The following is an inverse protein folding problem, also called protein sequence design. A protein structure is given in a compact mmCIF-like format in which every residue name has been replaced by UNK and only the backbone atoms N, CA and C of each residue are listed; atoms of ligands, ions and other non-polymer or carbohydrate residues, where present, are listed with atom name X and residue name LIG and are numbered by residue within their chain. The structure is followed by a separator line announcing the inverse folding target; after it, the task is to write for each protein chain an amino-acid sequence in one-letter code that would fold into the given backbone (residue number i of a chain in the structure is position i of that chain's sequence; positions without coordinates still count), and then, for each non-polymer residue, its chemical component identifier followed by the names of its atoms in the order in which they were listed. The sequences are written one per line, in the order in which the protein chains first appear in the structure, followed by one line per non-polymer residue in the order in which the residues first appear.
data_IF_451948262234
#
_entry.id   IF_451948262234
#
_cell.length_a   1.000
_cell.length_b   1.000
_cell.length_c   1.000
_cell.angle_alpha   90.00
_cell.angle_beta   90.00
_cell.angle_gamma   90.00
#
_symmetry.space_group_name_H-M   'P 1'
#
loop_
_entity.id
_entity.type
_entity.pdbx_description
1 polymer ?
#
# COMPACT_ATOMS: atom_id res chain seq x y z
N UNK A 1 -45.19 1.92 -8.28
CA UNK A 1 -44.44 2.89 -7.31
C UNK A 1 -45.26 3.43 -6.70
N UNK A 2 -45.25 3.15 -5.24
CA UNK A 2 -45.90 3.54 -4.21
C UNK A 2 -45.73 4.87 -3.53
N UNK A 3 -46.64 5.61 -3.65
CA UNK A 3 -45.91 7.00 -2.99
C UNK A 3 -46.22 6.84 -1.52
N UNK A 4 -44.93 7.27 -1.39
CA UNK A 4 -44.10 7.22 -0.10
C UNK A 4 -45.09 8.32 1.11
N UNK A 5 -46.24 7.58 1.85
CA UNK A 5 -46.86 8.84 2.46
C UNK A 5 -45.98 9.29 3.29
N UNK A 6 -45.54 10.75 2.95
CA UNK A 6 -44.02 11.35 4.27
C UNK A 6 -44.78 11.91 5.35
N UNK A 7 -46.12 12.51 5.55
CA UNK A 7 -46.34 13.50 6.10
C UNK A 7 -47.49 12.24 7.22
N UNK A 8 -47.50 11.96 8.73
CA UNK A 8 -48.84 11.64 9.14
C UNK A 8 -48.91 12.78 10.40
N UNK A 9 -49.91 12.94 10.44
CA UNK A 9 -50.59 13.98 11.43
C UNK A 9 -50.99 12.66 12.56
N UNK A 10 -50.53 13.50 13.91
CA UNK A 10 -50.82 12.79 15.20
C UNK A 10 -51.60 13.38 15.83
N UNK A 11 -53.37 13.36 15.97
CA UNK A 11 -53.89 13.87 17.00
C UNK A 11 -53.94 13.28 18.11
N UNK A 12 -52.80 13.88 18.80
CA UNK A 12 -53.28 13.51 20.71
C UNK A 12 -54.28 14.38 20.99
N UNK A 13 -55.24 13.55 22.02
CA UNK A 13 -56.24 14.65 22.17
C UNK A 13 -56.00 15.24 22.98
N UNK A 14 -55.88 16.95 22.85
CA UNK A 14 -56.51 18.07 24.19
C UNK A 14 -57.79 18.55 24.01
N UNK A 15 -58.47 18.22 24.77
CA UNK A 15 -60.29 18.92 25.26
C UNK A 15 -59.55 20.54 24.94
N UNK A 16 -60.66 20.93 23.63
CA UNK A 16 -60.51 22.05 22.86
C UNK A 16 -59.60 22.09 21.18
N UNK A 17 -59.44 21.19 21.04
CA UNK A 17 -58.88 21.00 19.75
C UNK A 17 -58.66 21.48 18.67
N UNK A 18 -57.74 23.16 19.14
CA UNK A 18 -56.88 23.53 18.11
C UNK A 18 -54.88 23.56 18.25
N UNK A 19 -54.04 22.33 19.03
CA UNK A 19 -52.66 22.54 18.48
C UNK A 19 -52.60 21.13 17.77
N UNK A 20 -52.53 20.89 16.20
CA UNK A 20 -51.43 20.01 15.32
C UNK A 20 -50.17 20.33 15.07
N UNK A 21 -49.20 19.18 15.20
CA UNK A 21 -47.71 19.79 14.77
C UNK A 21 -47.44 18.40 14.11
N UNK A 22 -47.04 19.05 12.29
CA UNK A 22 -46.89 17.94 11.46
C UNK A 22 -45.11 17.64 11.52
N UNK A 23 -44.93 16.42 12.12
CA UNK A 23 -43.59 16.02 12.29
C UNK A 23 -42.92 15.37 10.66
N UNK A 24 -42.77 15.84 10.32
CA UNK A 24 -41.57 15.27 9.02
C UNK A 24 -40.78 14.07 9.71
N UNK A 25 -41.43 12.52 8.98
CA UNK A 25 -40.79 11.81 9.32
C UNK A 25 -39.08 11.43 8.38
N UNK A 26 -39.36 12.39 7.67
CA UNK A 26 -37.91 12.70 7.22
C UNK A 26 -36.62 13.02 7.88
N UNK A 27 -36.85 13.63 9.17
CA UNK A 27 -35.79 13.72 9.84
C UNK A 27 -35.16 12.24 11.28
N UNK A 28 -36.29 11.53 11.37
CA UNK A 28 -35.89 10.13 11.68
C UNK A 28 -35.31 9.35 10.52
N UNK A 29 -35.12 9.23 9.74
CA UNK A 29 -34.04 9.00 8.73
C UNK A 29 -32.46 9.66 8.62
N UNK A 30 -32.18 9.31 9.47
CA UNK A 30 -30.30 9.89 9.62
C UNK A 30 -30.04 8.90 8.58
N UNK A 31 -29.03 9.50 7.83
CA UNK A 31 -28.63 8.23 6.97
C UNK A 31 -27.34 7.87 7.52
N UNK A 32 -27.61 6.45 7.30
CA UNK A 32 -26.57 5.35 7.25
C UNK A 32 -25.40 5.23 8.23
N UNK A 33 -25.68 5.96 9.49
CA UNK A 33 -25.00 5.37 10.45
C UNK A 33 -25.80 4.34 11.42
N UNK A 34 -25.18 3.19 11.13
CA UNK A 34 -25.60 2.30 12.17
C UNK A 34 -26.13 2.92 13.44
N UNK A 35 -27.75 2.04 14.07
CA UNK A 35 -28.41 2.60 15.00
C UNK A 35 -27.69 2.27 16.15
N UNK A 36 -26.68 3.23 16.58
CA UNK A 36 -25.38 2.77 17.82
C UNK A 36 -26.13 2.24 18.70
N UNK A 37 -25.67 1.04 19.43
CA UNK A 37 -26.55 -0.01 20.18
C UNK A 37 -26.14 0.93 21.24
N UNK A 38 -25.36 1.24 21.56
CA UNK A 38 -24.77 2.98 22.42
C UNK A 38 -25.74 3.30 22.91
N UNK A 39 -26.59 3.80 22.26
CA UNK A 39 -27.61 4.42 22.52
C UNK A 39 -28.92 3.42 23.11
N UNK A 40 -28.90 2.05 22.93
CA UNK A 40 -29.68 1.54 23.48
C UNK A 40 -29.07 1.07 25.09
N UNK A 41 -27.88 0.86 25.19
CA UNK A 41 -27.43 0.13 26.47
C UNK A 41 -27.79 1.30 27.38
N UNK A 42 -27.29 3.25 26.79
CA UNK A 42 -27.05 4.26 27.61
C UNK A 42 -28.80 4.03 27.96
N UNK A 43 -30.07 3.98 27.58
CA UNK A 43 -31.43 4.06 27.17
C UNK A 43 -31.87 3.28 28.50
N UNK A 44 -31.14 1.76 28.35
CA UNK A 44 -31.25 1.01 29.39
C UNK A 44 -30.64 0.99 30.81
N UNK A 45 -29.46 1.56 30.97
CA UNK A 45 -28.33 1.87 32.00
C UNK A 45 -29.25 3.01 33.04
N UNK A 46 -29.93 4.22 32.05
CA UNK A 46 -30.97 5.17 32.74
C UNK A 46 -32.18 4.85 33.06
N UNK A 47 -32.61 3.85 32.74
CA UNK A 47 -33.90 2.73 33.12
C UNK A 47 -33.77 2.67 34.47
N UNK A 48 -32.59 2.00 34.35
CA UNK A 48 -32.26 0.63 35.36
C UNK A 48 -32.04 1.77 36.76
N UNK A 49 -31.21 2.71 36.80
CA UNK A 49 -30.63 4.01 37.33
C UNK A 49 -32.04 4.23 38.33
N UNK A 50 -33.02 4.88 36.90
CA UNK A 50 -34.42 5.47 37.64
C UNK A 50 -34.93 4.21 38.68
N UNK A 51 -35.71 3.74 38.23
CA UNK A 51 -35.86 1.86 38.56
C UNK A 51 -35.12 1.89 40.29
N UNK A 52 -34.03 1.98 40.79
CA UNK A 52 -33.36 1.68 41.46
C UNK A 52 -33.33 2.95 42.24
N UNK A 53 -33.61 4.48 42.02
CA UNK A 53 -33.71 5.45 42.76
C UNK A 53 -35.69 5.18 42.87
N UNK A 54 -36.69 5.00 41.94
CA UNK A 54 -37.73 4.99 42.66
C UNK A 54 -37.84 3.99 43.72
N UNK A 55 -37.08 2.54 43.94
CA UNK A 55 -37.38 1.91 44.46
C UNK A 55 -36.38 2.12 46.44
N UNK A 56 -35.59 3.04 46.17
CA UNK A 56 -35.02 3.37 47.16
C UNK A 56 -35.96 4.82 47.89
N UNK A 57 -36.76 5.09 46.80
CA UNK A 57 -37.46 6.06 47.71
C UNK A 57 -38.86 5.11 48.18
N UNK A 58 -39.70 4.42 47.26
CA UNK A 58 -40.51 3.09 48.08
C UNK A 58 -40.04 2.47 49.26
N UNK A 59 -38.89 2.71 49.89
CA UNK A 59 -38.27 1.67 50.90
C UNK A 59 -38.14 2.88 52.04
N UNK A 60 -37.84 3.89 51.30
CA UNK A 60 -37.91 5.15 52.25
C UNK A 60 -38.82 5.98 53.28
N UNK A 61 -40.53 5.39 52.20
CA UNK A 61 -41.27 5.86 52.61
C UNK A 61 -42.01 4.38 52.95
N UNK A 62 -41.30 3.57 53.69
CA UNK A 62 -42.04 2.07 53.90
C UNK A 62 -43.15 1.94 52.93
N UNK A 63 -43.38 1.99 51.81
CA UNK A 63 -44.27 1.71 50.60
C UNK A 63 -43.55 -0.04 49.74
N UNK A 64 -42.52 -0.44 50.61
CA UNK A 64 -42.64 -2.09 49.87
C UNK A 64 -42.86 -3.26 51.16
N UNK A 65 -43.56 -3.89 50.20
CA UNK A 65 -43.83 -5.20 51.37
C UNK A 65 -43.02 -6.07 51.76
N UNK A 66 -43.56 -6.50 52.92
CA UNK A 66 -42.25 -7.48 53.52
C UNK A 66 -42.09 -8.65 52.94
N UNK A 67 -43.00 -9.07 51.87
CA UNK A 67 -42.64 -10.26 51.49
C UNK A 67 -41.26 -9.60 50.05
N UNK A 68 -41.47 -8.41 49.35
CA UNK A 68 -40.92 -7.69 48.40
C UNK A 68 -38.72 -7.78 49.31
N UNK A 69 -38.97 -7.29 50.62
CA UNK A 69 -38.12 -7.12 51.10
C UNK A 69 -37.22 -8.28 51.21
N UNK A 70 -37.67 -9.68 51.72
CA UNK A 70 -37.26 -10.88 51.78
C UNK A 70 -36.54 -11.28 50.66
N UNK A 71 -37.54 -11.12 49.76
CA UNK A 71 -37.37 -11.57 48.33
C UNK A 71 -35.96 -10.45 48.05
N UNK A 72 -35.49 -9.60 48.30
CA UNK A 72 -34.26 -8.92 47.47
C UNK A 72 -33.26 -9.38 49.03
N UNK A 73 -33.48 -9.43 49.99
CA UNK A 73 -32.36 -9.76 50.47
C UNK A 73 -31.68 -11.47 49.95
N UNK A 74 -32.66 -11.86 50.12
CA UNK A 74 -32.49 -13.32 49.61
C UNK A 74 -31.46 -13.26 47.97
N UNK A 75 -32.19 -12.12 47.57
CA UNK A 75 -31.66 -12.45 45.58
C UNK A 75 -30.39 -12.04 46.00
N UNK A 76 -30.31 -10.73 46.85
CA UNK A 76 -28.86 -9.85 47.19
C UNK A 76 -27.52 -11.11 47.63
N UNK A 77 -28.34 -11.96 48.77
CA UNK A 77 -27.33 -12.92 48.88
C UNK A 77 -26.59 -13.74 47.74
N UNK A 78 -27.53 -14.95 47.44
CA UNK A 78 -27.60 -14.90 45.76
C UNK A 78 -26.61 -14.63 44.71
N UNK A 79 -26.71 -12.92 44.49
CA UNK A 79 -26.30 -12.69 43.51
C UNK A 79 -24.13 -12.37 44.59
N UNK A 80 -24.44 -12.36 45.72
CA UNK A 80 -23.35 -12.47 45.99
C UNK A 80 -22.21 -13.39 46.31
N UNK A 81 -22.91 -14.81 46.13
CA UNK A 81 -22.46 -16.37 46.59
C UNK A 81 -21.98 -16.64 45.02
N UNK A 82 -22.93 -16.65 44.33
CA UNK A 82 -22.23 -17.00 42.45
C UNK A 82 -21.23 -15.47 41.90
N UNK A 83 -21.56 -14.02 42.21
CA UNK A 83 -20.00 -13.27 42.39
C UNK A 83 -18.74 -14.38 42.35
N UNK A 84 -18.81 -14.56 43.96
CA UNK A 84 -17.62 -14.95 44.78
C UNK A 84 -17.44 -16.35 43.92
N UNK A 85 -18.40 -17.28 43.76
CA UNK A 85 -18.07 -18.51 42.55
C UNK A 85 -17.24 -18.07 41.14
N UNK A 86 -18.16 -16.73 40.58
CA UNK A 86 -17.34 -16.68 39.14
C UNK A 86 -15.59 -15.96 39.61
N UNK A 87 -15.91 -15.60 40.28
CA UNK A 87 -14.02 -14.74 40.86
C UNK A 87 -13.59 -15.91 41.04
N UNK A 88 -13.84 -17.35 41.78
CA UNK A 88 -12.78 -18.43 42.22
C UNK A 88 -12.95 -19.22 40.93
N UNK A 89 -14.04 -19.21 39.98
CA UNK A 89 -13.85 -19.95 38.84
C UNK A 89 -12.26 -19.33 38.21
N UNK A 90 -12.78 -17.89 37.69
CA UNK A 90 -11.98 -16.82 37.30
C UNK A 90 -10.88 -17.04 37.58
N UNK A 91 -10.45 -17.22 39.41
CA UNK A 91 -9.09 -17.18 39.37
C UNK A 91 -8.16 -18.29 38.84
N UNK A 92 -8.76 -19.66 39.60
CA UNK A 92 -8.44 -20.82 39.11
C UNK A 92 -8.48 -20.99 37.39
N UNK A 93 -9.51 -20.46 36.34
CA UNK A 93 -8.75 -20.34 34.57
C UNK A 93 -7.59 -19.36 34.38
N UNK A 94 -7.22 -18.12 35.77
CA UNK A 94 -6.06 -17.63 35.27
C UNK A 94 -4.77 -18.63 36.12
N UNK A 95 -5.17 -19.13 36.92
CA UNK A 95 -3.36 -19.93 37.56
C UNK A 95 -3.51 -21.80 36.41
N UNK A 96 -4.98 -22.01 35.58
CA UNK A 96 -4.77 -22.55 34.83
C UNK A 96 -3.84 -22.18 33.50
N UNK A 97 -4.28 -20.81 32.59
CA UNK A 97 -3.43 -20.62 31.69
C UNK A 97 -2.15 -20.14 31.79
N UNK A 98 -1.75 -19.39 33.25
CA UNK A 98 -0.51 -19.23 33.81
C UNK A 98 0.50 -19.97 33.73
N UNK A 99 -0.09 -21.61 34.26
CA UNK A 99 0.46 -22.60 34.17
C UNK A 99 0.69 -23.24 32.60
N UNK A 100 -0.40 -23.03 32.31
CA UNK A 100 0.03 -23.64 30.77
C UNK A 100 1.03 -22.53 30.06
N UNK A 101 0.98 -21.56 30.47
CA UNK A 101 1.94 -20.52 29.26
C UNK A 101 3.53 -20.61 30.19
N UNK A 102 3.35 -21.15 31.33
CA UNK A 102 4.48 -21.59 31.50
C UNK A 102 5.12 -22.73 31.43
N UNK A 103 4.20 -23.71 31.36
CA UNK A 103 4.53 -24.92 30.22
C UNK A 103 5.28 -24.75 29.18
N UNK A 104 4.52 -23.83 28.04
CA UNK A 104 5.05 -23.65 26.67
C UNK A 104 6.26 -22.71 26.71
N UNK A 105 6.68 -21.91 27.55
CA UNK A 105 7.69 -21.30 27.62
C UNK A 105 8.94 -22.11 27.65
N UNK A 106 8.63 -22.96 28.61
CA UNK A 106 10.09 -23.96 29.01
C UNK A 106 9.85 -24.94 28.01
N UNK A 107 9.15 -25.50 27.50
CA UNK A 107 8.97 -26.48 25.85
C UNK A 107 10.06 -25.49 24.77
N UNK A 108 9.46 -24.05 24.93
CA UNK A 108 10.37 -23.39 23.83
C UNK A 108 11.61 -22.87 24.20
N UNK A 109 12.14 -23.41 25.12
CA UNK A 109 13.41 -22.91 25.78
C UNK A 109 14.63 -24.27 25.31
N UNK A 110 13.84 -25.23 25.75
CA UNK A 110 14.35 -26.44 25.59
C UNK A 110 14.49 -26.63 23.89
N UNK A 111 13.47 -26.34 23.20
CA UNK A 111 13.34 -26.57 21.63
C UNK A 111 15.12 -25.95 21.27
N UNK A 112 14.71 -24.76 21.47
CA UNK A 112 16.07 -23.82 21.41
C UNK A 112 17.29 -23.90 21.62
N UNK A 113 17.54 -24.69 22.81
CA UNK A 113 18.60 -25.25 23.46
C UNK A 113 18.91 -26.45 22.32
N UNK A 114 18.05 -27.44 21.91
CA UNK A 114 18.22 -28.32 20.88
C UNK A 114 18.60 -28.19 19.39
N UNK A 115 17.96 -26.99 19.29
CA UNK A 115 18.28 -26.24 17.78
C UNK A 115 19.82 -25.32 17.78
N UNK A 116 20.11 -25.26 18.93
CA UNK A 116 21.37 -24.74 19.17
C UNK A 116 22.82 -25.60 19.54
N UNK A 117 21.82 -26.72 19.72
CA UNK A 117 22.95 -27.82 20.09
C UNK A 117 23.38 -28.70 18.45
N UNK A 118 22.28 -28.86 17.73
CA UNK A 118 22.02 -29.69 16.53
C UNK A 118 22.76 -28.76 15.38
N UNK A 119 23.00 -26.90 15.77
CA UNK A 119 23.61 -26.38 14.60
C UNK A 119 25.39 -26.30 14.97
N UNK A 120 25.24 -26.45 16.71
CA UNK A 120 26.85 -26.96 17.22
C UNK A 120 27.86 -28.22 16.36
N UNK A 121 26.97 -29.01 16.60
CA UNK A 121 27.27 -30.50 16.02
C UNK A 121 27.29 -30.49 14.67
N UNK A 122 26.78 -29.56 13.76
CA UNK A 122 26.84 -29.40 11.85
C UNK A 122 27.78 -28.76 11.78
N UNK A 123 28.30 -27.67 12.40
CA UNK A 123 29.27 -26.87 12.66
C UNK A 123 30.69 -27.67 12.77
N UNK A 124 30.57 -28.19 13.59
CA UNK A 124 31.76 -29.60 14.38
C UNK A 124 31.81 -30.32 12.94
N UNK A 125 30.91 -31.17 12.58
CA UNK A 125 30.48 -32.43 11.25
C UNK A 125 31.11 -31.57 10.36
N UNK A 126 31.26 -30.02 10.05
CA UNK A 126 31.52 -29.47 8.78
C UNK A 126 33.07 -28.88 9.01
N UNK A 127 33.24 -28.38 9.93
CA UNK A 127 34.82 -28.50 10.06
C UNK A 127 35.67 -29.35 9.95
N UNK A 128 35.35 -30.85 10.95
CA UNK A 128 35.67 -32.02 10.17
C UNK A 128 35.65 -32.59 8.44
N UNK A 129 35.09 -32.27 8.13
CA UNK A 129 34.59 -32.25 6.51
C UNK A 129 35.77 -31.45 6.16
N UNK A 130 35.60 -30.10 6.11
CA UNK A 130 36.58 -28.89 5.67
C UNK A 130 38.13 -29.74 5.99
N UNK A 131 38.34 -30.04 7.18
CA UNK A 131 39.65 -30.50 7.20
C UNK A 131 40.36 -31.37 6.53
N UNK A 132 39.59 -32.70 6.03
CA UNK A 132 39.77 -33.75 5.64
C UNK A 132 39.86 -33.29 3.98
N UNK A 133 38.76 -32.03 3.43
CA UNK A 133 38.80 -32.16 2.28
C UNK A 133 40.47 -31.54 1.99
N UNK A 134 40.89 -30.28 3.09
CA UNK A 134 42.06 -29.52 3.10
C UNK A 134 43.33 -30.63 3.04
N UNK A 135 43.14 -31.52 3.94
CA UNK A 135 44.11 -32.50 3.88
C UNK A 135 44.21 -33.78 2.66
N UNK A 136 42.88 -33.90 1.86
CA UNK A 136 43.23 -34.75 0.81
C UNK A 136 43.72 -33.59 -0.37
N UNK A 137 43.16 -32.53 -0.20
CA UNK A 137 43.86 -31.43 -1.63
C UNK A 137 45.16 -31.20 -1.05
N UNK A 138 45.89 -31.51 -0.27
CA UNK A 138 47.11 -31.18 0.38
C UNK A 138 48.09 -31.98 0.03
N UNK A 139 47.32 -33.54 0.17
CA UNK A 139 47.60 -35.13 -0.27
C UNK A 139 48.01 -34.99 -1.99
N UNK A 140 47.12 -34.31 -2.67
CA UNK A 140 46.68 -34.66 -3.94
C UNK A 140 47.16 -33.61 -4.27
N UNK A 141 47.89 -32.03 -3.63
CA UNK A 141 48.67 -31.34 -4.69
C UNK A 141 50.30 -31.60 -4.40
N UNK A 142 50.55 -32.45 -3.65
CA UNK A 142 52.01 -33.04 -2.87
C UNK A 142 51.70 -33.81 -3.91
N UNK A 143 50.59 -35.09 -4.41
CA UNK A 143 51.26 -35.70 -5.64
C UNK A 143 51.16 -35.33 -6.80
N UNK A 144 50.17 -34.21 -6.93
CA UNK A 144 50.50 -33.26 -7.85
C UNK A 144 51.93 -32.76 -8.65
N UNK A 145 52.58 -32.40 -7.16
CA UNK A 145 53.64 -31.43 -6.75
C UNK A 145 55.10 -32.72 -7.22
N UNK A 146 54.71 -34.01 -7.09
CA UNK A 146 55.36 -35.15 -7.40
C UNK A 146 55.36 -35.64 -8.69
N UNK A 147 54.59 -35.49 -9.48
CA UNK A 147 54.31 -36.10 -10.86
C UNK A 147 54.66 -35.12 -11.92
N UNK A 148 54.13 -33.72 -11.34
CA UNK A 148 54.62 -32.49 -12.55
C UNK A 148 55.09 -31.47 -11.88
N UNK A 149 56.42 -31.60 -10.71
CA UNK A 149 57.02 -30.70 -10.60
C UNK A 149 58.18 -30.61 -10.99
N UNK A 150 58.52 -30.87 -12.31
CA UNK A 150 59.40 -30.00 -13.72
C UNK A 150 58.89 -29.62 -14.80
N UNK A 151 57.06 -29.22 -14.17
CA UNK A 151 56.66 -28.54 -15.04
C UNK A 151 55.95 -27.46 -15.26
N UNK A 152 56.24 -26.02 -14.86
CA UNK A 152 55.63 -24.89 -15.12
C UNK A 152 54.59 -24.59 -16.06
N UNK A 153 53.63 -25.25 -16.49
CA UNK A 153 53.37 -25.09 -18.07
C UNK A 153 51.44 -25.62 -17.82
N UNK A 154 51.10 -25.59 -16.75
CA UNK A 154 49.67 -25.92 -16.57
C UNK A 154 48.50 -24.72 -16.14
N UNK A 155 48.81 -23.63 -16.14
CA UNK A 155 48.10 -22.43 -16.09
C UNK A 155 47.25 -22.28 -17.21
N UNK A 156 47.91 -22.73 -18.42
CA UNK A 156 46.66 -22.64 -19.65
C UNK A 156 45.77 -23.25 -20.28
N UNK A 157 45.68 -24.35 -19.23
CA UNK A 157 44.22 -25.45 -19.57
C UNK A 157 42.67 -24.50 -19.53
N UNK A 158 42.77 -23.96 -18.49
CA UNK A 158 41.32 -22.60 -18.13
C UNK A 158 41.30 -21.94 -19.39
N UNK A 159 42.21 -21.06 -19.95
CA UNK A 159 42.81 -20.30 -20.74
C UNK A 159 42.00 -20.93 -21.84
N UNK A 160 42.89 -21.55 -22.61
CA UNK A 160 42.56 -22.37 -23.74
C UNK A 160 41.17 -23.11 -23.93
N UNK A 161 40.15 -23.29 -22.45
CA UNK A 161 39.06 -23.39 -22.71
C UNK A 161 37.82 -22.30 -23.11
N UNK A 162 38.30 -21.40 -21.99
CA UNK A 162 37.65 -19.85 -22.53
C UNK A 162 37.93 -19.64 -24.10
N UNK A 163 39.63 -19.60 -24.66
CA UNK A 163 39.68 -19.17 -25.56
C UNK A 163 39.08 -19.79 -27.15
N UNK A 164 38.64 -21.30 -26.95
CA UNK A 164 38.30 -22.01 -27.88
C UNK A 164 36.43 -21.80 -27.84
N UNK A 165 35.94 -21.38 -26.56
CA UNK A 165 34.45 -20.71 -26.66
C UNK A 165 34.34 -19.46 -26.74
N UNK A 166 35.31 -18.72 -27.18
CA UNK A 166 35.31 -17.35 -27.41
C UNK A 166 35.49 -17.29 -29.11
N UNK A 167 36.36 -18.54 -29.26
CA UNK A 167 36.50 -18.29 -30.76
C UNK A 167 35.74 -19.29 -31.86
N UNK A 168 34.83 -19.75 -31.06
CA UNK A 168 32.95 -20.47 -31.69
C UNK A 168 32.74 -19.38 -32.82
N UNK A 169 32.58 -18.92 -33.76
CA UNK A 169 31.66 -18.07 -34.57
C UNK A 169 29.99 -18.61 -34.12
N UNK A 170 29.47 -17.23 -33.16
CA UNK A 170 28.07 -17.73 -33.34
C UNK A 170 27.52 -17.01 -34.29
N UNK A 171 26.58 -17.67 -35.16
CA UNK A 171 25.65 -16.90 -35.91
C UNK A 171 25.09 -15.48 -35.14
N UNK A 172 24.55 -14.22 -36.15
CA UNK A 172 24.35 -13.42 -35.06
C UNK A 172 22.85 -13.88 -35.15
N UNK A 173 21.98 -14.51 -35.65
CA UNK A 173 20.97 -15.21 -35.79
C UNK A 173 20.44 -16.62 -34.84
N UNK A 174 21.61 -16.86 -33.46
CA UNK A 174 21.40 -17.81 -32.37
C UNK A 174 21.67 -16.83 -31.62
N UNK A 175 22.72 -15.80 -31.55
CA UNK A 175 22.98 -14.74 -30.66
C UNK A 175 21.71 -14.13 -30.55
N UNK A 176 20.98 -13.76 -31.24
CA UNK A 176 19.18 -13.21 -31.47
C UNK A 176 18.57 -13.98 -30.73
N UNK A 177 18.70 -15.11 -31.06
CA UNK A 177 17.86 -16.40 -30.26
C UNK A 177 17.67 -16.26 -28.94
N UNK A 178 19.01 -16.45 -28.33
CA UNK A 178 19.30 -16.82 -27.26
C UNK A 178 18.99 -15.52 -26.18
N UNK A 179 19.57 -14.47 -26.59
CA UNK A 179 19.10 -13.43 -26.69
C UNK A 179 17.72 -13.24 -26.06
N UNK A 180 16.51 -13.39 -27.37
CA UNK A 180 15.20 -13.41 -27.14
C UNK A 180 14.44 -14.62 -26.27
N UNK A 181 15.55 -15.78 -26.07
CA UNK A 181 14.94 -16.36 -25.11
C UNK A 181 15.43 -16.17 -23.29
N UNK A 182 16.97 -15.52 -23.74
CA UNK A 182 17.07 -15.41 -21.98
C UNK A 182 15.95 -14.10 -21.51
N UNK A 183 15.61 -12.70 -22.31
CA UNK A 183 14.84 -11.67 -22.39
C UNK A 183 13.60 -12.29 -21.68
N UNK A 184 13.15 -13.18 -23.00
CA UNK A 184 11.34 -14.08 -22.19
C UNK A 184 11.85 -14.44 -20.67
N UNK A 185 12.57 -15.27 -20.46
CA UNK A 185 12.35 -15.95 -19.34
C UNK A 185 12.78 -14.54 -18.19
N UNK A 186 14.07 -14.00 -18.57
CA UNK A 186 14.09 -12.62 -17.33
C UNK A 186 12.86 -11.75 -16.93
N UNK A 187 11.99 -11.74 -18.32
CA UNK A 187 11.16 -10.83 -17.78
C UNK A 187 9.83 -11.82 -17.31
N UNK A 188 9.62 -13.23 -17.17
CA UNK A 188 8.57 -14.12 -16.58
C UNK A 188 8.84 -14.05 -15.18
N UNK A 189 10.50 -13.83 -14.75
CA UNK A 189 10.87 -14.01 -13.74
C UNK A 189 10.61 -12.78 -12.54
N UNK A 190 11.16 -11.72 -13.46
CA UNK A 190 10.51 -9.96 -13.03
C UNK A 190 9.05 -10.19 -12.73
N UNK A 191 8.02 -10.27 -13.53
CA UNK A 191 6.53 -10.72 -13.52
C UNK A 191 6.26 -11.08 -12.19
N UNK A 192 6.58 -12.36 -11.92
CA UNK A 192 6.76 -13.56 -10.53
C UNK A 192 6.98 -12.86 -9.29
N UNK A 193 7.99 -11.65 -9.78
CA UNK A 193 8.90 -11.56 -8.54
C UNK A 193 7.83 -9.92 -8.50
N UNK A 194 7.16 -9.47 -8.90
CA UNK A 194 6.03 -8.23 -8.75
C UNK A 194 7.07 -7.14 -8.97
N UNK A 195 8.18 -7.02 -10.55
CA UNK A 195 8.81 -5.92 -10.57
C UNK A 195 8.15 -5.53 -11.86
N UNK A 196 6.72 -5.66 -11.99
CA UNK A 196 5.61 -4.69 -12.99
C UNK A 196 5.11 -4.04 -12.78
N UNK A 197 4.39 -3.43 -13.37
CA UNK A 197 3.40 -2.04 -13.13
C UNK A 197 2.03 -2.48 -13.71
N UNK A 198 1.06 -2.66 -12.89
CA UNK A 198 -0.58 -3.35 -13.35
C UNK A 198 -1.07 -1.93 -13.95
N UNK A 199 -2.00 -2.63 -14.93
CA UNK A 199 -2.90 -1.84 -15.94
C UNK A 199 -4.42 -1.68 -15.07
N UNK A 200 -5.08 -1.09 -14.55
CA UNK A 200 -5.92 -0.66 -13.59
C UNK A 200 -7.13 -1.01 -14.29
N UNK A 201 -7.32 -1.24 -15.89
CA UNK A 201 -8.17 -1.19 -16.69
C UNK A 201 -8.49 -3.10 -17.06
N UNK A 202 -7.54 -3.70 -17.37
CA UNK A 202 -7.41 -4.97 -17.56
C UNK A 202 -6.58 -5.94 -16.64
N UNK A 203 -5.84 -4.86 -15.84
CA UNK A 203 -4.84 -5.98 -14.82
C UNK A 203 -3.78 -6.74 -15.75
N UNK A 204 -3.60 -6.24 -16.92
CA UNK A 204 -1.97 -6.73 -17.60
C UNK A 204 -0.84 -6.01 -16.94
N UNK A 205 0.24 -6.64 -17.39
CA UNK A 205 1.24 -6.20 -16.29
C UNK A 205 2.37 -5.57 -17.20
N UNK A 206 2.70 -4.68 -16.80
CA UNK A 206 4.10 -3.67 -18.22
C UNK A 206 5.10 -3.58 -17.43
N UNK A 207 6.86 -3.37 -18.13
CA UNK A 207 7.42 -3.26 -17.69
C UNK A 207 8.09 -2.04 -17.59
N UNK A 208 7.72 -1.19 -17.83
CA UNK A 208 7.80 0.15 -17.35
C UNK A 208 6.78 1.04 -17.24
N UNK A 209 6.87 2.34 -16.53
CA UNK A 209 6.23 3.28 -16.60
C UNK A 209 5.13 3.90 -17.51
N UNK A 210 5.74 3.98 -18.64
CA UNK A 210 5.65 5.03 -19.96
C UNK A 210 4.91 3.47 -20.67
N UNK A 211 5.19 2.21 -20.64
CA UNK A 211 3.98 1.55 -21.69
C UNK A 211 2.88 1.08 -20.56
N UNK A 212 2.86 1.48 -19.55
CA UNK A 212 1.67 1.23 -18.87
C UNK A 212 0.68 2.17 -18.75
N UNK A 213 1.19 3.39 -18.99
CA UNK A 213 0.43 5.10 -19.09
C UNK A 213 -0.21 4.02 -20.78
N UNK A 214 0.88 5.03 -21.66
CA UNK A 214 0.23 4.44 -22.93
C UNK A 214 -1.04 3.31 -23.20
N UNK A 215 -0.74 2.05 -22.42
CA UNK A 215 -1.54 1.21 -22.70
C UNK A 215 -2.91 1.71 -22.05
N UNK A 216 -2.91 2.45 -20.73
CA UNK A 216 -3.88 2.45 -20.01
C UNK A 216 -4.45 3.69 -20.94
N UNK A 217 -4.00 4.75 -21.98
CA UNK A 217 -4.37 5.77 -22.34
C UNK A 217 -5.17 5.48 -23.58
N UNK A 218 -4.76 4.23 -24.10
CA UNK A 218 -5.18 3.24 -25.29
C UNK A 218 -6.22 2.32 -24.84
N UNK A 219 -6.16 1.88 -23.70
CA UNK A 219 -7.47 0.67 -23.71
C UNK A 219 -8.56 1.51 -22.92
N UNK A 220 -8.26 2.89 -22.46
CA UNK A 220 -9.19 3.27 -21.42
C UNK A 220 -10.54 3.78 -22.58
N UNK A 221 -10.57 3.87 -23.64
CA UNK A 221 -12.00 4.12 -24.49
C UNK A 221 -12.70 3.21 -24.96
N UNK A 222 -12.02 1.73 -25.24
CA UNK A 222 -12.18 0.20 -25.72
C UNK A 222 -13.62 0.32 -24.29
N UNK A 223 -12.86 0.38 -23.27
CA UNK A 223 -12.97 -0.25 -21.90
C UNK A 223 -14.48 0.54 -21.44
N UNK A 224 -14.59 1.71 -21.53
CA UNK A 224 -15.42 3.27 -21.21
C UNK A 224 -16.88 2.52 -22.51
N UNK A 225 -16.78 2.06 -23.28
CA UNK A 225 -17.69 1.63 -23.69
C UNK A 225 -18.43 0.22 -23.70
N UNK A 226 -17.51 -0.73 -23.13
CA UNK A 226 -17.71 -1.92 -22.99
C UNK A 226 -18.22 -1.93 -21.54
N UNK A 227 -18.15 -0.71 -20.51
CA UNK A 227 -18.97 -0.58 -19.34
C UNK A 227 -20.28 0.14 -20.01
N UNK A 228 -20.26 1.10 -20.81
CA UNK A 228 -21.20 1.53 -20.44
C UNK A 228 -22.51 0.84 -21.15
N UNK A 229 -23.39 0.79 -19.89
CA UNK A 229 -24.48 -0.41 -19.28
C UNK A 229 -24.16 -0.78 -18.10
N UNK A 230 -23.57 -0.86 -17.52
CA UNK A 230 -22.93 -2.14 -16.27
C UNK A 230 -22.87 -1.32 -15.14
N UNK A 231 -23.16 -1.50 -14.14
CA UNK A 231 -23.28 -0.69 -13.01
C UNK A 231 -22.00 -0.31 -12.39
N UNK A 232 -20.80 -0.57 -13.42
CA UNK A 232 -19.53 -0.31 -13.05
C UNK A 232 -18.86 1.02 -13.77
N UNK A 233 -18.32 2.02 -13.27
CA UNK A 233 -17.85 2.89 -14.03
C UNK A 233 -16.32 3.07 -13.98
N UNK A 234 -15.54 3.30 -14.97
CA UNK A 234 -14.09 3.29 -14.89
C UNK A 234 -13.29 4.36 -14.21
N UNK A 235 -12.50 4.42 -12.75
CA UNK A 235 -12.06 5.39 -12.58
C UNK A 235 -11.27 6.32 -13.27
N UNK A 236 -11.65 7.69 -12.49
CA UNK A 236 -10.37 8.43 -13.25
C UNK A 236 -9.10 8.71 -13.47
N UNK A 237 -8.30 8.60 -14.29
CA UNK A 237 -6.84 8.43 -14.53
C UNK A 237 -6.33 9.33 -13.56
N UNK A 238 -6.60 10.15 -12.93
CA UNK A 238 -5.62 10.55 -11.82
C UNK A 238 -5.49 10.15 -10.57
N UNK A 239 -6.72 9.10 -10.28
CA UNK A 239 -6.68 8.56 -8.77
C UNK A 239 -5.19 7.31 -9.39
N UNK A 240 -4.99 6.95 -10.41
CA UNK A 240 -3.75 5.60 -10.61
C UNK A 240 -2.91 6.56 -10.90
N UNK A 241 -2.66 8.27 -10.74
CA UNK A 241 -1.23 8.72 -10.93
C UNK A 241 -0.23 7.38 -10.89
N UNK A 242 0.96 7.80 -11.35
CA UNK A 242 2.18 7.04 -11.02
C UNK A 242 3.25 8.04 -10.91
N UNK A 243 3.03 9.32 -9.97
CA UNK A 243 3.96 10.26 -9.98
C UNK A 243 4.74 9.84 -8.45
N UNK A 244 3.78 9.13 -7.25
CA UNK A 244 4.28 9.11 -6.39
C UNK A 244 5.75 7.04 -6.56
N UNK A 245 5.50 6.58 -7.44
CA UNK A 245 6.09 5.89 -7.86
C UNK A 245 7.13 6.37 -8.91
N UNK A 246 7.33 6.85 -9.51
CA UNK A 246 8.24 7.76 -10.27
C UNK A 246 8.93 8.30 -9.37
N UNK A 247 8.68 9.21 -8.58
CA UNK A 247 9.35 10.09 -7.68
C UNK A 247 9.97 9.08 -6.74
N UNK A 248 9.95 7.87 -5.90
CA UNK A 248 10.78 6.86 -5.46
C UNK A 248 11.48 6.59 -6.32
N UNK A 249 11.38 5.99 -7.30
CA UNK A 249 12.22 5.32 -8.76
C UNK A 249 13.07 6.61 -8.81
N UNK A 250 13.11 7.51 -8.95
CA UNK A 250 14.10 8.71 -9.27
C UNK A 250 14.74 8.92 -7.98
N UNK A 251 14.52 8.93 -6.49
CA UNK A 251 15.59 8.69 -5.59
C UNK A 251 15.93 7.84 -5.58
N UNK A 252 15.70 6.39 -5.59
CA UNK A 252 16.50 5.21 -5.98
C UNK A 252 17.52 5.44 -6.27
N UNK A 253 17.25 5.32 -7.92
CA UNK A 253 18.56 5.93 -8.83
C UNK A 253 19.06 6.92 -8.57
N UNK A 254 18.96 8.08 -7.85
CA UNK A 254 20.09 9.21 -7.48
C UNK A 254 20.98 8.47 -6.40
N UNK A 255 20.69 8.00 -5.46
CA UNK A 255 21.35 7.38 -4.46
C UNK A 255 22.32 6.10 -5.03
N UNK A 256 21.53 6.05 -5.46
CA UNK A 256 22.97 4.70 -6.48
C UNK A 256 23.93 5.41 -7.43
N UNK A 257 23.31 6.48 -8.19
CA UNK A 257 24.29 7.95 -8.71
C UNK A 257 25.25 7.59 -8.04
N UNK A 258 24.68 8.24 -6.75
CA UNK A 258 25.51 8.89 -6.16
C UNK A 258 26.50 7.64 -5.27
N UNK A 259 26.44 6.45 -4.98
CA UNK A 259 27.37 5.64 -4.26
C UNK A 259 28.41 5.51 -5.59
N UNK A 260 28.03 4.86 -7.11
CA UNK A 260 28.86 4.76 -7.87
C UNK A 260 29.36 6.17 -7.89
N UNK A 261 29.11 7.20 -8.07
CA UNK A 261 30.02 8.39 -8.00
C UNK A 261 31.06 8.78 -6.55
N UNK A 262 30.89 8.14 -5.56
CA UNK A 262 31.50 7.80 -4.13
C UNK A 262 33.06 6.79 -4.49
N UNK A 263 32.46 5.50 -5.30
CA UNK A 263 33.21 4.61 -5.41
C UNK A 263 34.24 4.94 -6.43
N UNK A 264 33.81 5.87 -7.51
CA UNK A 264 34.85 6.40 -8.69
C UNK A 264 35.81 7.55 -7.63
N UNK A 265 35.50 8.00 -6.46
CA UNK A 265 36.11 8.70 -5.89
C UNK A 265 37.29 8.15 -5.02
N UNK A 266 37.27 6.82 -4.60
CA UNK A 266 37.83 6.05 -3.87
C UNK A 266 38.92 5.02 -4.59
N UNK A 267 38.19 4.84 -5.92
CA UNK A 267 38.71 3.63 -6.79
C UNK A 267 38.62 4.30 -8.70
N UNK A 268 39.09 5.52 -9.39
CA UNK A 268 39.10 6.09 -10.69
C UNK A 268 38.82 4.92 -11.50
N UNK A 269 39.13 3.62 -11.17
CA UNK A 269 38.83 2.70 -12.43
C UNK A 269 37.44 1.71 -12.30
N UNK A 270 36.87 1.88 -11.09
CA UNK A 270 35.43 1.86 -11.18
C UNK A 270 34.60 2.53 -12.34
N UNK A 271 34.86 3.76 -12.73
CA UNK A 271 34.61 4.70 -13.86
C UNK A 271 33.83 3.57 -14.75
N UNK A 272 35.11 2.84 -15.20
CA UNK A 272 34.56 1.96 -16.67
C UNK A 272 33.15 0.87 -16.64
N UNK A 273 32.92 0.84 -14.84
CA UNK A 273 31.62 -0.16 -14.79
C UNK A 273 29.94 0.89 -14.70
N UNK A 274 30.46 2.45 -14.66
CA UNK A 274 29.16 3.04 -14.59
C UNK A 274 28.54 3.27 -16.54
N UNK A 275 27.93 3.41 -17.01
CA UNK A 275 27.06 3.12 -17.71
C UNK A 275 27.49 4.89 -18.64
N UNK A 276 28.09 5.14 -19.81
CA UNK A 276 27.85 5.92 -20.91
C UNK A 276 27.38 6.99 -20.13
N UNK A 277 26.26 6.96 -20.05
CA UNK A 277 25.15 8.19 -20.28
C UNK A 277 25.04 8.32 -19.00
N UNK A 278 25.83 7.76 -18.03
CA UNK A 278 25.54 8.91 -16.58
C UNK A 278 27.30 9.22 -16.22
N UNK A 279 27.82 9.55 -17.12
CA UNK A 279 29.13 9.89 -17.71
C UNK A 279 28.98 11.15 -17.78
N UNK A 280 30.00 12.30 -17.44
CA UNK A 280 30.64 13.42 -18.54
C UNK A 280 31.69 13.04 -19.76
N UNK A 281 31.51 13.89 -20.43
CA UNK A 281 32.42 13.65 -21.65
C UNK A 281 33.87 13.58 -21.18
N UNK A 282 34.20 13.63 -20.02
CA UNK A 282 35.40 12.99 -19.07
C UNK A 282 35.65 12.49 -18.59
N UNK A 283 34.50 10.98 -18.16
CA UNK A 283 34.29 10.29 -18.11
C UNK A 283 33.90 9.82 -16.68
N UNK A 284 33.87 11.00 -15.75
CA UNK A 284 33.42 11.51 -14.55
C UNK A 284 31.82 11.26 -14.81
N UNK A 285 31.13 10.74 -13.13
CA UNK A 285 30.50 10.38 -12.91
C UNK A 285 29.30 11.86 -13.20
N UNK A 286 28.24 11.96 -13.64
CA UNK A 286 27.32 13.43 -13.63
C UNK A 286 27.00 13.58 -12.59
N UNK A 287 26.50 13.15 -11.32
CA UNK A 287 25.79 12.76 -10.17
C UNK A 287 27.27 13.79 -9.23
N UNK A 288 27.23 14.56 -8.93
CA UNK A 288 27.87 15.38 -7.17
C UNK A 288 27.33 14.77 -6.02
N UNK A 289 28.54 14.50 -5.36
CA UNK A 289 28.48 13.59 -3.95
C UNK A 289 28.58 15.26 -3.23
N UNK A 290 27.24 15.45 -2.02
CA UNK A 290 27.66 16.72 -1.40
C UNK A 290 28.07 16.31 -0.08
N UNK A 291 28.74 16.58 0.98
CA UNK A 291 29.22 16.54 2.66
C UNK A 291 28.10 15.83 3.08
N UNK A 292 26.48 16.29 2.98
CA UNK A 292 25.31 15.72 3.70
C UNK A 292 25.16 14.29 3.28
N UNK A 293 25.59 13.83 2.09
CA UNK A 293 25.36 12.36 1.76
C UNK A 293 26.05 11.22 3.00
N UNK A 294 27.01 11.99 3.05
CA UNK A 294 27.74 10.71 3.98
C UNK A 294 28.58 9.77 3.97
N UNK A 295 29.34 8.87 4.78
CA UNK A 295 30.42 8.00 3.83
C UNK A 295 29.52 6.40 2.65
N UNK A 296 30.16 6.25 2.20
CA UNK A 296 29.67 4.94 1.75
C UNK A 296 28.66 4.02 2.02
N UNK A 297 28.81 3.98 3.77
CA UNK A 297 28.00 3.34 4.44
C UNK A 297 26.61 3.33 4.39
N UNK A 298 26.80 5.06 4.75
CA UNK A 298 25.27 5.99 4.53
C UNK A 298 24.87 6.04 3.12
N UNK A 299 25.39 6.30 2.50
CA UNK A 299 24.82 5.93 1.10
C UNK A 299 24.37 4.71 0.60
N UNK A 300 24.82 3.92 1.17
CA UNK A 300 24.50 2.34 0.91
C UNK A 300 23.36 2.19 1.74
N UNK A 301 23.30 2.62 2.90
CA UNK A 301 22.05 2.22 3.56
C UNK A 301 20.33 3.17 3.07
N UNK A 302 20.77 4.23 2.91
CA UNK A 302 19.79 5.33 2.11
C UNK A 302 19.41 4.95 0.89
N UNK A 303 20.37 3.91 0.12
CA UNK A 303 20.17 3.19 -1.23
C UNK A 303 18.92 2.38 -1.11
N UNK A 304 19.00 1.26 0.32
CA UNK A 304 18.49 -0.20 0.62
C UNK A 304 17.23 0.56 1.27
N UNK A 305 16.88 1.66 1.63
CA UNK A 305 16.10 1.63 2.42
C UNK A 305 15.48 2.91 1.20
N UNK A 306 15.60 3.58 0.19
CA UNK A 306 14.71 3.80 -1.30
C UNK A 306 14.30 2.85 -1.66
N UNK A 307 15.15 1.54 -1.90
CA UNK A 307 14.90 0.62 -2.64
C UNK A 307 13.74 -0.23 -2.00
N UNK A 308 13.41 -0.18 -0.65
CA UNK A 308 12.59 -0.69 0.06
C UNK A 308 10.75 0.10 -0.34
N UNK A 309 11.16 1.77 -0.24
CA UNK A 309 9.99 2.25 -0.31
C UNK A 309 9.74 2.32 -1.78
N UNK A 310 10.74 2.43 -2.84
CA UNK A 310 10.04 2.42 -4.39
C UNK A 310 9.12 0.98 -4.62
N UNK A 311 9.93 0.26 -3.79
CA UNK A 311 9.07 -1.23 -4.25
C UNK A 311 7.35 -1.62 -2.93
N UNK A 312 7.48 -0.65 -2.05
CA UNK A 312 6.56 -0.55 -1.03
C UNK A 312 5.10 0.12 -1.85
N UNK A 313 5.64 1.19 -2.32
CA UNK A 313 5.23 2.62 -3.02
C UNK A 313 4.43 1.59 -4.62
N UNK A 314 5.59 0.66 -5.28
CA UNK A 314 4.78 0.38 -6.46
C UNK A 314 3.86 -0.89 -6.11
N UNK A 315 3.94 -2.16 -5.23
CA UNK A 315 3.33 -2.74 -4.49
C UNK A 315 2.14 -2.12 -4.15
N UNK A 316 1.71 -0.74 -3.57
CA UNK A 316 0.68 -0.66 -2.86
C UNK A 316 -0.12 0.42 -4.21
N UNK A 317 0.52 0.74 -5.11
CA UNK A 317 0.07 1.13 -6.86
C UNK A 317 -0.60 -0.79 -7.32
N UNK A 318 -0.24 -1.57 -7.48
CA UNK A 318 -0.15 -2.66 -8.13
C UNK A 318 -1.37 -3.16 -7.37
N UNK A 319 -1.47 -3.65 -6.15
CA UNK A 319 -3.09 -4.29 -5.64
C UNK A 319 -3.61 -3.00 -5.55
N UNK A 320 -4.10 -1.90 -5.66
CA UNK A 320 -5.26 -0.83 -6.01
C UNK A 320 -5.45 -1.61 -7.51
N UNK A 321 -4.51 -1.41 -8.63
CA UNK A 321 -4.51 -1.37 -9.97
C UNK A 321 -5.14 -2.84 -10.11
N UNK A 322 -4.92 -3.63 -9.63
CA UNK A 322 -5.14 -5.52 -9.62
C UNK A 322 -6.70 -5.52 -9.67
N UNK A 323 -6.87 -4.32 -7.98
CA UNK A 323 -8.75 -4.32 -7.40
C UNK A 323 -9.11 -3.64 -8.66
N UNK A 324 -8.81 -2.62 -9.30
CA UNK A 324 -9.94 -2.11 -10.21
C UNK A 324 -10.19 -2.48 -11.90
N UNK A 325 -8.94 -3.08 -11.84
CA UNK A 325 -9.13 -4.31 -13.23
C UNK A 325 -9.89 -5.55 -12.91
N UNK A 326 -10.10 -6.01 -11.37
CA UNK A 326 -10.56 -7.20 -11.10
C UNK A 326 -12.25 -6.68 -11.18
N UNK A 327 -12.14 -5.51 -11.21
CA UNK A 327 -13.71 -5.41 -10.70
C UNK A 327 -14.66 -4.95 -12.15
N UNK A 328 -13.49 -4.05 -12.91
CA UNK A 328 -13.97 -4.52 -14.58
C UNK A 328 -14.14 -5.30 -15.12
N UNK A 329 -13.56 -6.40 -14.99
CA UNK A 329 -13.24 -7.95 -15.61
C UNK A 329 -14.51 -8.46 -14.48
N UNK A 330 -15.09 -8.50 -13.83
CA UNK A 330 -16.17 -8.74 -13.12
C UNK A 330 -17.41 -8.02 -13.62
N UNK A 331 -17.53 -7.06 -14.25
CA UNK A 331 -18.63 -6.65 -14.86
C UNK A 331 -18.87 -6.83 -16.08
N UNK A 332 -17.74 -6.79 -16.68
CA UNK A 332 -17.55 -7.40 -18.22
C UNK A 332 -17.45 -8.41 -18.72
N UNK A 333 -17.40 -9.62 -18.19
CA UNK A 333 -17.73 -10.70 -18.41
C UNK A 333 -19.05 -11.33 -17.98
N UNK A 334 -19.59 -11.87 -18.85
CA UNK A 334 -20.94 -12.26 -18.88
C UNK A 334 -21.15 -13.25 -17.93
N UNK A 335 -21.70 -13.43 -16.96
CA UNK A 335 -21.35 -14.51 -16.29
C UNK A 335 -22.51 -15.40 -16.55
N UNK A 336 -21.87 -16.71 -17.32
CA UNK A 336 -22.11 -17.94 -17.80
C UNK A 336 -22.24 -18.95 -17.01
N UNK A 337 -23.53 -18.72 -16.55
CA UNK A 337 -24.18 -19.43 -15.74
C UNK A 337 -25.34 -18.81 -14.61
N UNK A 338 -26.28 -18.32 -15.29
CA UNK A 338 -27.62 -18.05 -15.18
C UNK A 338 -28.29 -18.51 -15.93
N UNK A 339 -28.59 -20.50 -16.16
CA UNK A 339 -29.42 -20.92 -16.51
C UNK A 339 -30.90 -20.41 -15.98
N UNK A 340 -31.21 -19.89 -17.50
CA UNK A 340 -33.19 -19.86 -16.76
C UNK A 340 -33.85 -20.78 -15.99
N UNK A 341 -34.11 -20.29 -14.85
CA UNK A 341 -35.06 -20.75 -13.96
C UNK A 341 -36.35 -20.20 -14.99
N UNK A 342 -37.08 -21.27 -15.50
CA UNK A 342 -38.08 -20.60 -16.23
C UNK A 342 -39.28 -20.28 -15.37
N UNK A 343 -39.61 -18.58 -15.38
CA UNK A 343 -40.44 -18.65 -14.87
C UNK A 343 -41.97 -18.51 -15.58
N UNK A 344 -42.56 -19.59 -14.89
CA UNK A 344 -44.04 -20.21 -15.32
C UNK A 344 -45.16 -19.15 -16.38
N UNK A 345 -44.99 -19.31 -17.61
CA UNK A 345 -46.66 -18.04 -18.17
C UNK A 345 -47.83 -18.22 -17.71
N UNK A 346 -47.61 -16.79 -17.57
CA UNK A 346 -49.56 -16.35 -17.75
C UNK A 346 -49.88 -15.32 -16.89
N UNK A 347 -51.11 -14.80 -17.47
CA UNK A 347 -51.88 -14.73 -18.98
C UNK A 347 -52.21 -12.84 -18.33
N UNK A 348 -52.25 -12.79 -20.02
CA UNK A 348 -52.76 -11.22 -20.67
C UNK A 348 -53.81 -11.23 -20.14
N UNK A 349 -53.82 -9.35 -19.52
CA UNK A 349 -55.04 -8.53 -19.69
C UNK A 349 -55.05 -7.24 -20.25
N UNK A 350 -55.38 -6.68 -21.05
CA UNK A 350 -55.92 -5.22 -21.51
C UNK A 350 -55.27 -4.11 -21.01
N UNK A 351 -54.64 -3.86 -22.02
CA UNK A 351 -54.94 -2.30 -23.12
C UNK A 351 -56.15 -0.88 -22.05
N UNK A 352 -55.39 -0.13 -21.78
CA UNK A 352 -56.14 1.48 -22.31
C UNK A 352 -55.23 2.57 -21.77
N UNK A 353 -54.76 3.42 -22.95
CA UNK A 353 -54.15 4.58 -23.18
C UNK A 353 -55.54 5.84 -23.65
N UNK A 354 -55.31 6.58 -23.65
CA UNK A 354 -54.33 7.91 -23.09
C UNK A 354 -55.24 9.13 -22.62
N UNK A 355 -54.25 10.44 -22.07
CA UNK A 355 -55.02 11.57 -21.40
C UNK A 355 -53.80 12.08 -20.89
N UNK A 356 -52.76 12.98 -22.07
CA UNK A 356 -53.06 14.55 -22.54
C UNK A 356 -53.06 15.37 -21.23
N UNK A 357 -52.60 16.95 -20.90
CA UNK A 357 -52.21 17.82 -21.84
C UNK A 357 -51.99 19.03 -21.09
N UNK A 358 -51.09 19.88 -21.39
CA UNK A 358 -50.79 21.16 -21.01
C UNK A 358 -50.06 21.52 -19.68
N UNK A 359 -48.76 22.73 -19.74
CA UNK A 359 -49.08 23.90 -19.33
C UNK A 359 -49.08 24.25 -18.22
N UNK A 360 -47.81 24.86 -17.76
CA UNK A 360 -47.10 26.25 -18.61
C UNK A 360 -46.43 26.92 -17.91
N UNK A 361 -45.51 28.23 -18.29
CA UNK A 361 -44.17 28.73 -17.79
C UNK A 361 -44.47 29.54 -16.42
N UNK A 362 -43.35 30.32 -15.83
CA UNK A 362 -43.74 31.72 -15.55
C UNK A 362 -42.11 31.59 -15.17
N UNK A 363 -41.48 32.49 -15.90
CA UNK A 363 -40.02 33.53 -15.06
C UNK A 363 -40.65 34.28 -14.38
N UNK A 364 -40.03 34.97 -13.50
CA UNK A 364 -39.92 36.55 -13.18
C UNK A 364 -38.55 36.43 -12.15
N UNK A 365 -38.14 37.86 -12.50
CA UNK A 365 -36.40 38.43 -12.52
C UNK A 365 -36.30 38.71 -11.29
N UNK A 366 -34.99 38.87 -10.55
CA UNK A 366 -34.16 40.19 -10.01
C UNK A 366 -34.38 40.42 -8.52
N UNK A 367 -33.44 40.19 -8.03
CA UNK A 367 -32.40 40.81 -7.86
C UNK A 367 -30.96 41.08 -6.37
N UNK A 368 -30.15 41.72 -7.08
CA UNK A 368 -28.60 41.33 -6.51
C UNK A 368 -28.83 42.76 -5.25
N UNK A 369 -27.60 42.93 -4.56
CA UNK A 369 -27.86 42.82 -3.08
C UNK A 369 -26.93 44.74 -2.57
N UNK A 370 -26.92 44.59 -1.33
CA UNK A 370 -26.06 44.96 -0.58
C UNK A 370 -25.10 44.40 0.94
N UNK A 371 -23.50 44.24 0.60
CA UNK A 371 -22.93 45.29 1.36
C UNK A 371 -22.47 45.75 2.53
N UNK A 372 -21.53 45.18 2.78
CA UNK A 372 -20.86 45.88 4.29
C UNK A 372 -20.77 45.75 5.47
N UNK A 373 -20.10 45.08 6.03
CA UNK A 373 -19.14 45.82 7.20
C UNK A 373 -17.71 45.04 7.71
N UNK A 374 -16.65 45.61 6.98
CA UNK A 374 -15.67 46.20 8.09
C UNK A 374 -15.38 45.93 9.38
N UNK A 375 -14.21 45.08 9.86
CA UNK A 375 -13.20 45.87 10.55
C UNK A 375 -12.23 44.68 10.53
N UNK A 376 -10.58 44.92 10.00
CA UNK A 376 -10.15 45.35 10.42
C UNK A 376 -8.81 44.99 11.51
N UNK A 377 -7.71 44.71 10.82
CA UNK A 377 -6.78 44.78 11.51
C UNK A 377 -5.23 44.88 10.28
N UNK A 378 -4.36 45.51 10.56
CA UNK A 378 -3.20 45.79 9.28
C UNK A 378 -2.14 45.50 10.08
N UNK A 379 -0.86 44.93 9.34
CA UNK A 379 0.53 45.46 9.45
C UNK A 379 1.22 44.70 8.07
N UNK A 380 1.57 45.26 6.81
CA UNK A 380 2.77 46.09 6.55
C UNK A 380 4.13 45.75 7.11
N UNK A 381 4.86 45.65 6.31
CA UNK A 381 5.50 46.33 5.09
C UNK A 381 5.57 45.19 4.14
N UNK A 382 6.58 45.92 3.05
CA UNK A 382 6.65 45.65 1.52
C UNK A 382 8.44 46.40 1.48
N UNK A 383 9.21 45.34 0.90
CA UNK A 383 10.47 46.34 0.35
C UNK A 383 10.87 45.26 -1.24
N UNK A 384 10.18 46.38 -2.37
CA UNK A 384 11.18 45.95 -3.69
C UNK A 384 10.93 47.57 -4.18
N UNK A 385 11.41 48.22 -4.75
CA UNK A 385 12.70 47.43 -5.77
C UNK A 385 13.70 48.64 -6.21
N UNK A 386 14.51 48.44 -6.67
CA UNK A 386 15.62 49.17 -7.63
C UNK A 386 16.17 48.64 -8.54
N UNK A 387 16.55 48.83 -9.48
CA UNK A 387 17.22 48.37 -11.25
C UNK A 387 18.66 49.29 -10.87
N UNK A 388 19.89 48.31 -11.26
CA UNK A 388 20.85 49.30 -11.69
C UNK A 388 21.46 48.21 -13.15
N UNK A 389 21.44 48.99 -14.08
CA UNK A 389 22.36 47.76 -15.43
C UNK A 389 23.86 48.29 -15.16
N UNK A 390 24.46 47.33 -15.59
CA UNK A 390 26.00 48.05 -15.97
C UNK A 390 26.87 47.18 -16.70
N UNK A 391 26.68 47.63 -18.04
CA UNK A 391 27.72 47.04 -19.46
C UNK A 391 29.18 47.98 -18.71
N UNK A 392 30.16 46.82 -19.16
CA UNK A 392 31.20 47.08 -19.61
C UNK A 392 31.95 45.56 -20.18
N UNK A 393 32.22 46.31 -21.51
CA UNK A 393 33.06 45.90 -22.76
C UNK A 393 34.77 46.57 -22.95
N UNK A 394 35.26 45.17 -22.61
CA UNK A 394 37.16 45.62 -22.83
C UNK A 394 37.51 44.76 -23.21
N UNK A 395 37.58 44.10 -24.33
CA UNK A 395 38.63 44.34 -25.45
C UNK A 395 40.09 44.03 -24.94
N UNK A 396 40.91 42.98 -25.65
CA UNK A 396 42.42 43.11 -26.16
C UNK A 396 43.19 43.09 -25.25
N UNK A 397 44.04 41.78 -24.97
CA UNK A 397 45.65 42.06 -25.50
C UNK A 397 45.88 40.28 -25.46
N UNK A 398 46.31 39.57 -26.76
CA UNK A 398 47.57 38.75 -26.91
C UNK A 398 48.66 39.34 -26.19
N UNK A 399 49.49 38.17 -25.79
CA UNK A 399 51.03 38.31 -26.55
C UNK A 399 51.11 37.17 -26.96
N UNK A 400 52.51 37.28 -27.95
CA UNK A 400 52.88 36.66 -28.31
C UNK A 400 54.35 36.53 -28.44
N UNK A 401 55.35 36.10 -27.88
CA UNK A 401 56.71 36.01 -27.87
C UNK A 401 57.33 34.61 -27.66
N UNK A 402 57.40 33.63 -28.41
CA UNK A 402 58.80 33.43 -28.51
C UNK A 402 60.31 33.85 -28.33
N UNK A 403 60.80 32.70 -29.00
CA UNK A 403 62.38 32.55 -27.98
C UNK A 403 62.60 31.83 -26.84
N UNK A 404 63.56 30.94 -26.79
CA UNK A 404 64.81 30.71 -27.42
C UNK A 404 65.23 29.28 -26.99
N UNK A 405 66.23 28.83 -27.75
CA UNK A 405 66.80 27.48 -27.78
C UNK A 405 67.37 27.41 -25.97
N UNK A 406 68.10 25.90 -25.39
CA UNK A 406 69.11 25.62 -25.47
C UNK A 406 68.55 24.08 -24.74
#
# INVERSE_FOLDING_TARGET
MSVIITKQRYNWMGYNGTETEEVDTALLRGDKSTVDNYNYDHRQQVIAELKERLYQIKRDLDLLPEEELRAEEEARQRRRDERKRREEEGRRQRAEEEATRAEEEERQRIEQEERAEEQRRQQEADEVRRREQEAEAQRNADRWRQLHGDSDADSDVEEEQNEALSAMPRTQEEINSAVAGFSKGTRMLLAANGQGYVSYIDGSVHSSIEKLEAHNEKARGPAETATAGSSVSIPPAAEYSLDDVRAAAAHRQLLRKKLDAYRVLQDPTYAARIRSSEKDARGHPTTAITPEDGDEATIAAKLQEAKQHSEEVRKAYNDRATASANAIATATCPRAGGAAAAAPEAPKAEETAPAAEAEQQAEDKAAAPPAAAEDLMKAEELSTPAAAASRHSSKKATPKDEGDEL
#
